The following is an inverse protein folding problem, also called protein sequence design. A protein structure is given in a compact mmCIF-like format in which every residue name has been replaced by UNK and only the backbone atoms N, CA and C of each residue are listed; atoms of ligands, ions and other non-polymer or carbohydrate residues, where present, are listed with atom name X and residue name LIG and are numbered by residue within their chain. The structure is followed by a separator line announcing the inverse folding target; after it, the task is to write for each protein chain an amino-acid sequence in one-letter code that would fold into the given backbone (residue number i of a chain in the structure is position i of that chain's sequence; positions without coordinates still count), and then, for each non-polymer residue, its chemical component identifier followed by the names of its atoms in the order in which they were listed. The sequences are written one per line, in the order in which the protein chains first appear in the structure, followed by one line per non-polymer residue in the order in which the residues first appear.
data_IF_498890490780
#
_entry.id   IF_498890490780
#
_cell.length_a   1.000
_cell.length_b   1.000
_cell.length_c   1.000
_cell.angle_alpha   90.00
_cell.angle_beta   90.00
_cell.angle_gamma   90.00
#
_symmetry.space_group_name_H-M   'P 1'
#
loop_
_entity.id
_entity.type
_entity.pdbx_description
1 polymer ?
#
# COMPACT_ATOMS: atom_id res chain seq x y z
N UNK A 1 -38.42 -3.37 -26.85
CA UNK A 1 -37.77 -2.70 -25.69
C UNK A 1 -38.53 -2.99 -24.34
N UNK A 2 -39.35 -4.01 -24.01
CA UNK A 2 -39.90 -4.29 -22.82
C UNK A 2 -39.09 -5.57 -22.23
N UNK A 3 -38.59 -6.35 -23.37
CA UNK A 3 -37.28 -7.34 -22.91
C UNK A 3 -36.08 -7.46 -22.46
N UNK A 4 -35.86 -5.98 -22.96
CA UNK A 4 -34.67 -5.33 -22.41
C UNK A 4 -34.48 -4.56 -20.93
N UNK A 5 -35.82 -4.26 -20.62
CA UNK A 5 -36.16 -3.61 -19.22
C UNK A 5 -36.26 -5.22 -18.29
N UNK A 6 -36.74 -5.65 -18.49
CA UNK A 6 -37.25 -7.53 -17.71
C UNK A 6 -35.68 -7.86 -17.37
N UNK A 7 -34.73 -7.66 -18.47
CA UNK A 7 -33.64 -8.53 -18.05
C UNK A 7 -33.05 -7.72 -17.38
N UNK A 8 -32.84 -6.63 -17.33
CA UNK A 8 -32.23 -5.64 -16.70
C UNK A 8 -32.60 -5.51 -15.09
N UNK A 9 -34.02 -5.95 -14.71
CA UNK A 9 -34.86 -6.05 -13.50
C UNK A 9 -34.30 -6.73 -13.18
N UNK A 10 -34.39 -7.85 -13.46
CA UNK A 10 -33.25 -9.63 -13.49
C UNK A 10 -32.42 -9.61 -12.96
N UNK A 11 -31.76 -8.89 -13.99
CA UNK A 11 -30.11 -8.91 -13.36
C UNK A 11 -29.60 -7.92 -12.01
N UNK A 12 -30.22 -7.33 -11.97
CA UNK A 12 -30.22 -6.41 -10.54
C UNK A 12 -31.12 -6.91 -9.05
N UNK A 13 -31.92 -8.09 -9.36
CA UNK A 13 -32.50 -8.51 -8.19
C UNK A 13 -31.38 -9.79 -8.00
N UNK A 14 -31.42 -10.22 -8.79
CA UNK A 14 -30.28 -11.65 -8.89
C UNK A 14 -28.85 -11.17 -8.31
N UNK A 15 -28.21 -10.11 -8.41
CA UNK A 15 -26.81 -9.49 -7.80
C UNK A 15 -27.36 -9.01 -6.46
N UNK A 16 -27.98 -8.88 -6.36
CA UNK A 16 -28.63 -7.61 -5.19
C UNK A 16 -28.63 -9.01 -4.15
N UNK A 17 -29.93 -10.46 -4.78
CA UNK A 17 -29.88 -11.69 -3.60
C UNK A 17 -28.40 -12.40 -3.42
N UNK A 18 -27.65 -12.57 -4.46
CA UNK A 18 -26.30 -12.86 -4.38
C UNK A 18 -25.50 -12.58 -3.29
N UNK A 19 -25.14 -10.78 -3.50
CA UNK A 19 -24.81 -10.48 -2.36
C UNK A 19 -25.13 -9.97 -1.01
N UNK A 20 -26.67 -10.65 -1.45
CA UNK A 20 -26.75 -10.84 0.25
C UNK A 20 -26.66 -12.30 0.79
N UNK A 21 -27.06 -13.42 -0.03
CA UNK A 21 -26.69 -14.51 0.42
C UNK A 21 -24.99 -15.05 0.56
N UNK A 22 -24.24 -14.37 -0.30
CA UNK A 22 -22.79 -14.77 0.27
C UNK A 22 -21.87 -13.97 0.89
N UNK A 23 -22.55 -12.58 1.41
CA UNK A 23 -22.10 -12.38 2.42
C UNK A 23 -21.83 -13.19 3.84
N UNK A 24 -20.41 -12.91 3.83
CA UNK A 24 -19.92 -13.74 5.26
C UNK A 24 -19.84 -12.87 6.16
N UNK A 25 -20.90 -12.88 7.36
CA UNK A 25 -20.82 -12.10 8.49
C UNK A 25 -19.96 -11.89 9.24
N UNK A 26 -18.94 -10.64 10.04
CA UNK A 26 -18.00 -10.42 10.58
C UNK A 26 -17.85 -11.65 11.91
N UNK A 27 -18.91 -11.53 12.23
CA UNK A 27 -18.94 -12.41 13.73
C UNK A 27 -17.97 -13.84 13.15
N UNK A 28 -18.35 -14.45 12.03
CA UNK A 28 -17.71 -15.20 11.83
C UNK A 28 -16.57 -15.22 12.05
N UNK A 29 -16.01 -14.38 11.46
CA UNK A 29 -13.88 -14.34 11.22
C UNK A 29 -13.47 -14.17 12.82
N UNK A 30 -14.72 -14.04 13.88
CA UNK A 30 -14.24 -14.07 15.24
C UNK A 30 -14.24 -15.05 16.44
N UNK A 31 -15.44 -15.64 15.80
CA UNK A 31 -15.72 -17.48 15.84
C UNK A 31 -14.81 -18.34 15.78
N UNK A 32 -14.52 -18.26 14.19
CA UNK A 32 -13.06 -18.80 13.93
C UNK A 32 -12.18 -18.95 13.91
N UNK A 33 -11.58 -17.42 14.65
CA UNK A 33 -10.47 -17.06 14.58
C UNK A 33 -9.75 -16.57 13.50
N UNK A 34 -10.70 -16.73 12.35
CA UNK A 34 -10.03 -16.23 10.59
C UNK A 34 -9.14 -15.01 10.77
N UNK A 35 -8.46 -14.45 10.09
CA UNK A 35 -7.87 -13.48 9.70
C UNK A 35 -8.60 -13.09 8.49
N UNK A 36 -9.21 -11.74 8.35
CA UNK A 36 -10.03 -11.41 6.88
C UNK A 36 -8.64 -10.81 5.94
N UNK A 37 -8.37 -11.82 5.43
CA UNK A 37 -6.76 -11.53 4.66
C UNK A 37 -5.47 -10.78 5.13
N UNK A 38 -4.58 -9.92 5.07
CA UNK A 38 -3.62 -9.59 5.57
C UNK A 38 -3.82 -8.10 6.49
N UNK A 39 -5.38 -8.73 7.21
CA UNK A 39 -5.62 -7.64 8.40
C UNK A 39 -6.28 -8.16 9.68
N UNK A 40 -6.00 -7.56 10.83
CA UNK A 40 -6.74 -7.77 11.73
C UNK A 40 -7.64 -7.64 12.11
N UNK A 41 -8.44 -8.25 12.82
CA UNK A 41 -10.05 -7.54 13.18
C UNK A 41 -10.30 -6.16 13.41
N UNK A 42 -9.47 -5.35 13.69
CA UNK A 42 -9.33 -3.86 13.89
C UNK A 42 -8.88 -2.90 12.39
N UNK A 43 -9.08 -3.83 11.82
CA UNK A 43 -8.87 -3.35 10.15
C UNK A 43 -7.19 -2.96 10.18
N UNK A 44 -6.61 -3.06 11.28
CA UNK A 44 -4.56 -2.98 10.95
C UNK A 44 -4.09 -4.17 9.83
N UNK A 45 -3.19 -3.42 9.18
CA UNK A 45 -2.74 -4.51 8.89
C UNK A 45 -1.38 -5.46 9.80
N UNK A 46 -1.71 -6.76 9.30
CA UNK A 46 -0.73 -8.06 9.81
C UNK A 46 0.52 -7.63 9.92
N UNK A 47 1.29 -7.69 10.76
CA UNK A 47 3.20 -7.47 10.16
C UNK A 47 3.36 -9.21 10.15
N UNK A 48 3.66 -9.28 9.01
CA UNK A 48 4.62 -10.65 8.26
C UNK A 48 5.94 -10.90 8.18
N UNK A 49 6.35 -9.63 8.80
CA UNK A 49 7.96 -9.99 8.61
C UNK A 49 8.38 -8.46 8.99
N UNK A 50 10.08 -8.32 8.87
CA UNK A 50 10.51 -6.84 9.17
C UNK A 50 11.85 -6.99 7.97
N UNK A 51 11.53 -5.62 7.94
CA UNK A 51 12.60 -4.75 6.87
C UNK A 51 13.08 -3.37 6.84
N UNK A 52 14.23 -3.29 6.86
CA UNK A 52 15.14 -1.97 6.97
C UNK A 52 14.48 -1.18 5.58
N UNK A 53 14.20 -1.56 4.23
CA UNK A 53 13.98 -0.87 2.69
C UNK A 53 13.02 -0.03 2.61
N UNK A 54 12.03 -0.98 3.32
CA UNK A 54 10.46 0.61 2.78
C UNK A 54 10.00 0.62 3.88
N UNK A 55 8.63 1.23 4.34
CA UNK A 55 7.74 1.78 4.94
C UNK A 55 6.50 2.09 4.57
N UNK A 56 5.54 1.24 4.74
CA UNK A 56 4.16 2.63 4.45
C UNK A 56 3.23 2.44 5.44
N UNK A 57 3.07 3.62 5.92
CA UNK A 57 2.12 4.36 6.67
C UNK A 57 0.86 4.93 6.24
N UNK A 58 0.00 4.44 6.44
CA UNK A 58 -1.61 5.03 6.11
C UNK A 58 -2.31 5.39 7.28
N UNK A 59 -1.76 4.88 8.25
CA UNK A 59 -2.61 5.51 9.40
C UNK A 59 -1.54 5.73 10.50
N UNK A 60 -1.93 6.97 11.53
CA UNK A 60 -1.27 6.53 13.32
C UNK A 60 -2.27 6.66 14.43
N UNK A 61 -1.63 6.41 15.69
CA UNK A 61 -2.02 5.73 16.80
C UNK A 61 -2.68 7.19 17.46
N UNK A 62 -3.84 7.53 18.29
CA UNK A 62 -3.99 8.76 19.21
C UNK A 62 -4.98 8.08 19.99
N UNK A 63 -4.72 7.91 21.24
CA UNK A 63 -5.07 7.23 22.36
C UNK A 63 -5.79 5.85 22.29
N UNK A 64 -4.90 5.57 21.84
CA UNK A 64 -4.97 3.56 21.35
C UNK A 64 -6.14 2.88 20.14
N UNK A 65 -6.42 4.46 19.45
CA UNK A 65 -7.58 4.87 18.33
C UNK A 65 -6.59 4.70 16.97
N UNK A 66 -6.96 3.99 15.76
CA UNK A 66 -6.42 4.55 14.59
C UNK A 66 -7.04 5.53 14.16
N UNK A 67 -6.37 6.54 13.85
CA UNK A 67 -6.53 7.42 12.43
C UNK A 67 -6.47 7.69 11.15
N UNK A 68 -6.84 7.26 10.52
CA UNK A 68 -6.35 7.49 8.94
C UNK A 68 -5.87 9.04 8.31
N UNK A 69 -4.24 8.46 7.96
CA UNK A 69 -3.62 9.54 7.92
C UNK A 69 -3.58 9.25 5.95
N UNK A 70 -2.49 10.48 5.30
CA UNK A 70 -2.48 9.97 3.84
C UNK A 70 -1.27 9.22 3.91
N UNK A 71 -1.81 8.62 3.01
CA UNK A 71 -0.58 7.39 2.40
C UNK A 71 0.96 7.81 2.63
N UNK A 72 2.09 7.08 3.26
CA UNK A 72 3.15 7.92 3.44
C UNK A 72 3.99 6.39 3.15
N UNK A 73 5.16 6.51 1.83
CA UNK A 73 6.20 5.62 1.22
C UNK A 73 7.60 6.72 1.60
N UNK A 74 7.78 5.44 2.76
CA UNK A 74 9.32 5.83 3.53
C UNK A 74 10.58 4.50 2.46
N UNK A 75 11.92 5.18 2.01
CA UNK A 75 13.03 4.46 1.77
C UNK A 75 13.78 4.16 2.72
N UNK A 76 14.60 3.18 3.11
CA UNK A 76 15.41 3.81 4.47
C UNK A 76 15.30 4.40 5.30
N UNK A 77 13.93 4.98 5.67
CA UNK A 77 13.49 6.31 6.80
C UNK A 77 13.25 7.39 6.06
N UNK A 78 13.26 7.54 4.93
CA UNK A 78 13.80 8.74 3.55
C UNK A 78 11.97 8.83 3.08
N UNK A 79 11.25 9.76 3.72
CA UNK A 79 9.88 10.06 2.80
C UNK A 79 10.31 10.22 0.92
N UNK A 80 9.81 9.33 0.85
CA UNK A 80 9.36 9.11 -1.05
C UNK A 80 9.52 10.67 -1.19
N UNK A 81 8.40 11.38 -1.17
CA UNK A 81 8.07 12.79 -1.43
C UNK A 81 8.92 13.89 -1.06
N UNK A 82 9.75 13.63 -0.08
CA UNK A 82 11.07 14.54 0.00
C UNK A 82 11.97 13.97 -0.78
N UNK A 83 12.40 12.59 -1.87
CA UNK A 83 13.09 12.37 -2.38
C UNK A 83 13.04 12.87 -3.69
N UNK A 84 11.55 13.27 -4.58
CA UNK A 84 11.33 13.54 -5.31
C UNK A 84 11.37 15.17 -5.47
N UNK A 85 11.10 15.83 -4.56
CA UNK A 85 10.98 17.38 -4.39
C UNK A 85 12.41 17.92 -4.71
N UNK A 86 13.27 17.31 -4.11
CA UNK A 86 14.87 17.32 -3.27
C UNK A 86 15.62 17.07 -5.17
N UNK A 87 14.92 16.50 -5.91
CA UNK A 87 15.37 15.83 -7.18
C UNK A 87 14.99 16.59 -8.53
N UNK A 88 14.06 17.79 -8.07
CA UNK A 88 13.93 18.56 -9.16
C UNK A 88 14.98 18.91 -9.74
N UNK A 89 14.79 18.92 -11.14
CA UNK A 89 15.96 19.44 -12.23
C UNK A 89 16.78 18.46 -11.95
N UNK A 90 17.35 17.28 -11.37
CA UNK A 90 18.40 16.21 -11.53
C UNK A 90 17.75 15.16 -12.21
N UNK A 91 18.45 14.42 -13.24
CA UNK A 91 19.21 14.02 -14.34
C UNK A 91 18.64 12.21 -14.08
N UNK A 92 19.22 11.87 -12.80
CA UNK A 92 19.72 10.95 -12.21
C UNK A 92 18.61 9.84 -10.89
N UNK A 93 17.20 10.54 -10.60
CA UNK A 93 16.76 10.01 -9.77
C UNK A 93 16.82 8.95 -9.72
N UNK A 94 16.57 7.97 -10.46
CA UNK A 94 16.60 6.40 -10.57
C UNK A 94 17.93 6.03 -9.94
N UNK A 95 18.80 5.88 -10.16
CA UNK A 95 20.03 5.81 -9.91
C UNK A 95 20.10 5.97 -8.44
N UNK A 96 19.93 7.25 -8.24
CA UNK A 96 20.46 7.59 -6.37
C UNK A 96 18.79 6.51 -5.63
N UNK A 97 17.72 6.92 -6.13
CA UNK A 97 16.87 5.88 -5.20
C UNK A 97 17.17 4.21 -5.14
N UNK A 98 18.08 3.62 -6.24
CA UNK A 98 18.58 2.17 -6.66
C UNK A 98 19.90 2.56 -5.63
N UNK A 99 20.50 3.36 -5.23
CA UNK A 99 21.34 3.28 -4.59
C UNK A 99 21.28 3.24 -2.74
N UNK A 100 19.94 4.41 -2.64
CA UNK A 100 19.97 4.23 -1.30
C UNK A 100 19.07 3.10 -0.65
N UNK A 101 18.12 2.34 -1.83
CA UNK A 101 17.92 1.15 -1.44
C UNK A 101 18.72 0.17 -1.06
N UNK A 102 19.90 0.05 -1.63
CA UNK A 102 20.62 -0.87 -1.59
C UNK A 102 21.92 -0.37 -0.67
N UNK A 103 22.10 0.49 -0.29
CA UNK A 103 23.43 1.03 0.05
C UNK A 103 22.95 1.40 1.62
N UNK A 104 21.66 2.26 1.84
CA UNK A 104 21.15 2.70 3.12
C UNK A 104 21.21 4.10 3.08
N UNK A 105 21.68 4.72 2.47
CA UNK A 105 21.77 6.41 2.43
C UNK A 105 21.59 6.86 0.47
N UNK A 106 21.18 8.25 0.91
CA UNK A 106 21.84 8.74 -0.46
C UNK A 106 22.94 8.77 -0.85
N UNK A 107 23.56 8.59 -2.34
CA UNK A 107 25.10 8.96 -2.96
C UNK A 107 24.90 10.17 -2.63
N UNK A 108 26.46 10.56 -2.45
CA UNK A 108 27.29 11.72 -2.88
C UNK A 108 27.64 11.81 -4.13
N UNK A 109 28.11 12.86 -4.86
CA UNK A 109 28.30 12.99 -6.18
C UNK A 109 29.43 12.16 -6.81
N UNK A 110 30.37 11.71 -5.96
CA UNK A 110 31.22 11.02 -6.52
C UNK A 110 31.26 8.89 -6.74
N UNK A 111 29.88 8.92 -5.02
CA UNK A 111 29.48 7.16 -5.28
C UNK A 111 28.35 7.60 -6.62
N UNK A 112 27.85 8.36 -6.98
CA UNK A 112 26.42 8.38 -7.46
C UNK A 112 27.39 8.05 -9.24
N UNK A 113 28.62 8.95 -9.34
CA UNK A 113 29.35 8.39 -10.60
C UNK A 113 29.63 6.91 -10.91
N UNK A 114 30.02 6.70 -9.92
CA UNK A 114 30.90 5.61 -9.48
C UNK A 114 30.07 4.55 -10.30
N UNK A 115 28.29 4.41 -9.81
CA UNK A 115 27.06 3.45 -9.23
C UNK A 115 27.06 3.39 -10.58
N UNK A 116 26.66 4.40 -11.58
CA UNK A 116 25.91 5.21 -12.74
C UNK A 116 27.08 3.96 -13.96
N UNK A 117 28.38 4.29 -13.51
CA UNK A 117 29.47 3.19 -14.01
C UNK A 117 29.11 1.68 -14.48
N UNK A 118 28.56 1.49 -13.23
CA UNK A 118 28.36 0.08 -13.01
C UNK A 118 27.36 -0.55 -13.37
N UNK A 119 26.13 0.05 -13.33
CA UNK A 119 24.89 -0.60 -13.67
C UNK A 119 25.00 -0.17 -15.70
N UNK A 120 25.24 0.68 -16.00
CA UNK A 120 24.93 1.15 -17.44
C UNK A 120 25.76 -0.32 -17.97
#
# INVERSE_FOLDING_TARGET
MRGVLLMSEFVKLSLKKSLEDESIKNELYKEYSVKKGLRNEDGTGVLVGLTRISDVVGYRKEDGKKIDDYGKLYYRGILVSDIVSKSEGRRYMFEEVCFLILFGHLPNRQELEIFKNIIA
#
